data_IF_970541582499
#
_entry.id   IF_970541582499
#
_cell.length_a   1.000
_cell.length_b   1.000
_cell.length_c   1.000
_cell.angle_alpha   90.00
_cell.angle_beta   90.00
_cell.angle_gamma   90.00
#
_symmetry.space_group_name_H-M   'P 1'
#
loop_
_entity.id
_entity.type
_entity.pdbx_description
1 polymer ?
#
# COMPACT_ATOMS: atom_id res chain seq x y z
N UNK A 1 -64.78 11.54 8.69
CA UNK A 1 -63.99 10.18 8.38
C UNK A 1 -62.66 10.48 8.30
N UNK A 2 -61.76 10.21 8.75
CA UNK A 2 -60.21 11.08 8.87
C UNK A 2 -59.47 10.23 7.80
N UNK A 3 -58.59 11.01 7.53
CA UNK A 3 -57.68 10.39 6.40
C UNK A 3 -56.47 9.65 7.73
N UNK A 4 -55.95 8.65 7.13
CA UNK A 4 -54.40 8.46 8.19
C UNK A 4 -53.53 8.54 7.34
N UNK A 5 -52.70 8.95 9.03
CA UNK A 5 -51.03 9.51 8.70
C UNK A 5 -50.61 8.40 8.45
N UNK A 6 -49.34 8.28 7.30
CA UNK A 6 -48.68 7.29 7.41
C UNK A 6 -47.42 7.21 8.39
N UNK A 7 -46.99 6.32 9.16
CA UNK A 7 -46.20 6.25 10.00
C UNK A 7 -44.86 6.02 10.37
N UNK A 8 -44.00 6.03 8.45
CA UNK A 8 -43.20 6.09 8.37
C UNK A 8 -41.63 7.17 8.02
N UNK A 9 -42.49 8.66 8.62
CA UNK A 9 -41.44 9.78 8.52
C UNK A 9 -40.36 9.16 9.54
N UNK A 10 -38.96 8.27 9.41
CA UNK A 10 -37.91 8.98 9.98
C UNK A 10 -37.46 10.25 10.65
N UNK A 11 -37.06 10.77 11.59
CA UNK A 11 -36.69 11.75 11.69
C UNK A 11 -35.74 12.06 11.08
N UNK A 12 -35.53 13.29 10.33
CA UNK A 12 -34.06 13.76 9.57
C UNK A 12 -33.57 13.80 10.18
N UNK A 13 -31.68 12.79 10.13
CA UNK A 13 -30.60 13.01 10.75
C UNK A 13 -29.80 14.59 10.04
N UNK A 14 -30.28 15.40 10.64
CA UNK A 14 -29.54 16.75 10.77
C UNK A 14 -27.75 16.69 10.46
N UNK A 15 -27.45 16.47 9.54
CA UNK A 15 -25.92 16.21 9.27
C UNK A 15 -25.08 17.29 10.33
N UNK A 16 -25.35 18.21 10.26
CA UNK A 16 -24.70 18.70 11.96
C UNK A 16 -25.74 19.06 13.01
N UNK A 17 -25.25 19.10 13.91
CA UNK A 17 -25.64 19.17 15.15
C UNK A 17 -25.65 20.66 16.12
N UNK A 18 -26.53 21.65 16.49
CA UNK A 18 -26.43 23.04 17.57
C UNK A 18 -25.31 22.42 18.43
N UNK A 19 -24.81 23.46 19.12
CA UNK A 19 -24.13 23.65 20.71
C UNK A 19 -25.45 22.86 21.44
N UNK A 20 -27.11 23.04 21.55
CA UNK A 20 -28.02 22.94 22.27
C UNK A 20 -28.34 21.51 22.19
N UNK A 21 -28.08 20.76 21.13
CA UNK A 21 -28.58 19.55 20.48
C UNK A 21 -27.40 18.33 21.24
N UNK A 22 -26.37 19.33 20.76
CA UNK A 22 -24.91 18.10 21.87
C UNK A 22 -25.02 18.22 22.60
N UNK A 23 -25.37 19.60 23.75
CA UNK A 23 -25.52 19.61 24.97
C UNK A 23 -26.72 18.35 25.66
N UNK A 24 -27.76 18.55 25.15
CA UNK A 24 -28.72 17.34 25.38
C UNK A 24 -28.47 15.87 25.05
N UNK A 25 -27.56 15.58 24.26
CA UNK A 25 -26.72 14.54 23.57
C UNK A 25 -25.91 13.95 25.17
N UNK A 26 -24.75 14.81 25.35
CA UNK A 26 -24.13 14.35 26.44
C UNK A 26 -24.54 14.54 28.17
N UNK A 27 -25.87 14.71 27.83
CA UNK A 27 -26.53 15.61 29.37
C UNK A 27 -25.72 16.35 29.94
N UNK A 28 -25.07 17.82 29.49
CA UNK A 28 -24.43 18.60 30.22
C UNK A 28 -25.26 19.83 29.92
N UNK A 29 -24.42 21.00 30.26
CA UNK A 29 -24.59 22.46 30.31
C UNK A 29 -24.31 22.97 29.20
N UNK A 30 -25.00 23.85 27.70
CA UNK A 30 -24.50 24.01 26.65
C UNK A 30 -23.24 25.15 27.00
N UNK A 31 -22.55 25.76 28.49
CA UNK A 31 -21.32 26.08 28.87
C UNK A 31 -20.45 24.83 28.44
N UNK A 32 -20.45 24.08 28.86
CA UNK A 32 -19.74 22.59 28.88
C UNK A 32 -18.90 22.69 27.22
N UNK A 33 -20.30 22.47 26.72
CA UNK A 33 -19.41 22.45 25.12
C UNK A 33 -18.68 23.29 24.75
N UNK A 34 -18.97 24.48 24.94
CA UNK A 34 -18.26 25.46 24.46
C UNK A 34 -17.13 25.90 24.94
N UNK A 35 -16.86 25.30 26.40
CA UNK A 35 -15.86 24.84 26.87
C UNK A 35 -14.89 23.60 26.22
N UNK A 36 -15.84 22.75 25.85
CA UNK A 36 -14.79 21.47 25.23
C UNK A 36 -14.71 22.13 23.88
N UNK A 37 -15.52 22.80 23.09
CA UNK A 37 -14.97 23.53 21.76
C UNK A 37 -13.48 24.18 21.56
N UNK A 38 -13.96 25.29 22.85
CA UNK A 38 -12.71 26.21 22.76
C UNK A 38 -11.40 25.43 23.03
N UNK A 39 -11.43 24.87 23.70
CA UNK A 39 -10.26 23.66 24.22
C UNK A 39 -9.64 22.75 22.85
N UNK A 40 -10.88 22.14 21.82
CA UNK A 40 -10.47 21.77 20.93
C UNK A 40 -10.89 20.04 21.23
N UNK A 41 -11.45 19.75 22.44
CA UNK A 41 -11.64 18.66 22.73
C UNK A 41 -12.80 17.74 22.27
N UNK A 42 -13.51 18.54 21.08
CA UNK A 42 -14.63 17.67 20.39
C UNK A 42 -14.69 18.28 19.22
N UNK A 43 -15.55 17.48 18.22
CA UNK A 43 -15.15 17.89 17.29
C UNK A 43 -16.31 18.90 16.66
N UNK A 44 -15.87 19.95 16.16
CA UNK A 44 -16.98 20.88 15.75
C UNK A 44 -16.22 21.65 14.29
N UNK A 45 -17.04 22.46 13.75
CA UNK A 45 -17.02 23.82 12.97
C UNK A 45 -17.60 24.60 13.22
N UNK A 46 -16.55 26.24 13.13
CA UNK A 46 -17.27 27.59 12.98
C UNK A 46 -17.42 27.99 11.83
N UNK A 47 -18.73 28.52 11.62
CA UNK A 47 -19.34 28.79 10.39
C UNK A 47 -20.24 30.13 10.60
N UNK A 48 -19.31 31.16 10.08
CA UNK A 48 -20.31 32.89 10.50
C UNK A 48 -20.74 32.99 11.72
N UNK A 49 -19.19 32.74 12.95
CA UNK A 49 -19.98 32.67 14.15
C UNK A 49 -20.15 32.31 14.73
N UNK A 50 -20.80 31.02 14.23
CA UNK A 50 -21.90 30.03 15.08
C UNK A 50 -20.88 28.62 15.46
N UNK A 51 -20.93 27.87 16.26
CA UNK A 51 -20.29 26.59 16.34
C UNK A 51 -21.51 25.52 15.97
N UNK A 52 -21.30 24.87 14.80
CA UNK A 52 -22.04 23.50 14.36
C UNK A 52 -21.14 22.18 14.88
N UNK A 53 -21.52 21.09 14.79
CA UNK A 53 -21.26 19.87 15.35
C UNK A 53 -21.31 18.67 14.35
N UNK A 54 -20.61 17.71 13.23
CA UNK A 54 -20.87 16.99 12.72
C UNK A 54 -21.41 15.86 13.77
N UNK A 55 -22.92 15.27 13.40
CA UNK A 55 -23.43 14.40 13.82
C UNK A 55 -22.64 13.22 14.45
N UNK A 56 -21.93 12.68 13.21
CA UNK A 56 -21.37 11.22 12.81
C UNK A 56 -20.31 11.38 13.39
N UNK A 57 -19.16 12.42 14.14
CA UNK A 57 -18.34 12.98 14.39
C UNK A 57 -18.67 13.00 16.07
N UNK A 58 -19.72 13.45 16.36
CA UNK A 58 -20.10 13.73 17.96
C UNK A 58 -20.21 12.34 18.52
N UNK A 59 -20.98 11.70 17.58
CA UNK A 59 -21.59 10.10 17.76
C UNK A 59 -20.49 9.09 18.01
N UNK A 60 -18.89 9.09 17.30
CA UNK A 60 -18.10 8.49 16.72
C UNK A 60 -16.86 8.71 18.14
N UNK A 61 -17.30 10.65 18.52
CA UNK A 61 -16.64 10.45 19.96
C UNK A 61 -16.79 10.14 21.01
N UNK A 62 -18.77 10.75 21.47
CA UNK A 62 -19.45 9.45 22.54
C UNK A 62 -19.36 8.89 22.77
N UNK A 63 -18.86 7.46 21.47
CA UNK A 63 -18.27 5.87 21.64
C UNK A 63 -17.26 6.22 22.17
N UNK A 64 -16.26 7.01 22.63
CA UNK A 64 -15.02 6.75 23.34
C UNK A 64 -13.83 7.38 22.40
N UNK A 65 -14.11 8.45 21.26
CA UNK A 65 -13.32 9.05 20.70
C UNK A 65 -12.59 7.98 20.08
N UNK A 66 -12.50 7.03 19.29
CA UNK A 66 -11.83 6.50 18.09
C UNK A 66 -11.45 5.17 18.74
N UNK A 67 -12.22 3.97 19.21
CA UNK A 67 -12.31 2.89 18.38
C UNK A 67 -12.60 3.19 17.29
N UNK A 68 -11.69 3.44 16.06
CA UNK A 68 -11.25 3.21 14.78
C UNK A 68 -11.07 1.54 15.09
N UNK A 69 -12.20 1.35 14.71
CA UNK A 69 -12.52 -0.81 14.52
C UNK A 69 -11.42 -1.10 14.37
N UNK A 70 -11.04 -2.27 14.59
CA UNK A 70 -10.22 -3.01 14.89
C UNK A 70 -9.90 -3.34 12.91
N UNK A 71 -8.56 -2.71 12.48
CA UNK A 71 -8.64 -2.84 11.08
C UNK A 71 -8.80 -4.54 10.67
N UNK A 72 -9.12 -5.72 10.12
CA UNK A 72 -9.01 -6.46 9.63
C UNK A 72 -7.32 -7.37 9.76
N UNK A 73 -7.48 -7.98 9.79
CA UNK A 73 -5.90 -8.58 9.89
C UNK A 73 -5.39 -8.81 8.34
N UNK A 74 -5.30 -8.23 7.45
CA UNK A 74 -5.27 -7.97 6.32
C UNK A 74 -4.04 -6.92 5.89
N UNK A 75 -3.05 -7.67 5.08
CA UNK A 75 -1.69 -7.02 4.50
C UNK A 75 -2.52 -6.90 2.69
N UNK A 76 -2.64 -5.73 2.63
CA UNK A 76 -2.97 -5.18 1.42
C UNK A 76 -1.70 -4.54 0.29
N UNK A 77 -1.95 -4.29 -0.85
CA UNK A 77 -1.26 -3.00 -1.59
C UNK A 77 -0.43 -4.01 -2.65
N UNK A 78 1.00 -3.61 -2.71
CA UNK A 78 1.68 -4.41 -4.06
C UNK A 78 2.50 -5.31 -3.16
N UNK A 79 2.50 -6.76 -4.71
CA UNK A 79 3.23 -8.11 -4.11
C UNK A 79 4.36 -7.73 -3.79
N UNK A 80 5.09 -8.51 -2.96
CA UNK A 80 6.78 -8.62 -2.75
C UNK A 80 6.67 -10.19 -2.35
N UNK A 81 7.84 -10.74 -3.38
CA UNK A 81 7.97 -12.65 -2.91
C UNK A 81 8.61 -12.45 -1.63
N UNK A 82 9.61 -11.85 -1.03
CA UNK A 82 9.94 -12.07 0.44
C UNK A 82 8.89 -11.30 1.20
N UNK A 83 7.70 -10.75 1.25
CA UNK A 83 6.87 -10.11 2.55
C UNK A 83 5.81 -11.24 2.15
N UNK A 84 5.60 -12.04 0.79
CA UNK A 84 4.94 -13.33 1.01
C UNK A 84 4.95 -14.23 1.62
N UNK A 85 5.76 -14.39 1.15
CA UNK A 85 6.76 -15.50 1.72
C UNK A 85 7.02 -15.54 3.25
N UNK A 86 7.12 -14.14 4.02
CA UNK A 86 7.54 -14.15 5.63
C UNK A 86 6.01 -14.00 5.91
N UNK A 87 4.75 -13.88 5.54
CA UNK A 87 3.46 -13.39 5.94
C UNK A 87 3.45 -15.31 6.26
N UNK A 88 3.54 -16.14 4.94
CA UNK A 88 3.44 -17.50 5.55
C UNK A 88 4.14 -18.27 6.29
N UNK A 89 5.73 -18.00 6.52
CA UNK A 89 6.28 -18.55 7.47
C UNK A 89 6.21 -17.94 8.84
N UNK A 90 6.08 -16.99 9.12
CA UNK A 90 5.88 -16.03 10.43
C UNK A 90 4.72 -17.04 11.04
N UNK A 91 3.90 -17.64 10.07
CA UNK A 91 1.88 -18.14 10.82
C UNK A 91 1.64 -17.03 11.83
N UNK A 92 1.61 -16.02 10.94
CA UNK A 92 1.16 -14.67 11.61
C UNK A 92 -0.40 -14.56 11.71
N UNK A 93 -1.06 -15.00 10.58
CA UNK A 93 -2.82 -14.99 10.52
C UNK A 93 -3.03 -13.52 9.55
N UNK A 94 -2.08 -13.29 8.91
CA UNK A 94 -2.58 -12.16 7.84
C UNK A 94 -3.17 -13.07 6.63
N UNK A 95 -4.39 -12.17 6.56
CA UNK A 95 -4.70 -12.73 5.02
C UNK A 95 -3.71 -11.59 3.99
N UNK A 96 -3.54 -11.72 2.56
CA UNK A 96 -2.97 -11.19 1.67
C UNK A 96 -4.21 -10.77 0.40
N UNK A 97 -4.23 -9.26 0.37
CA UNK A 97 -5.02 -8.89 -0.81
C UNK A 97 -3.70 -8.14 -1.48
N UNK A 98 -3.34 -8.61 -2.99
CA UNK A 98 -2.42 -8.09 -3.81
C UNK A 98 -3.04 -7.48 -4.83
N UNK A 99 -3.30 -5.91 -5.10
CA UNK A 99 -4.03 -4.94 -5.79
C UNK A 99 -3.00 -3.88 -6.56
N UNK A 100 -1.60 -3.94 -5.95
CA UNK A 100 -0.97 -2.63 -5.96
C UNK A 100 -0.57 -1.71 -5.19
N UNK A 101 0.10 -0.76 -5.05
CA UNK A 101 0.33 0.61 -4.30
C UNK A 101 -1.11 1.07 -4.02
N UNK A 102 -1.51 1.60 -5.38
CA UNK A 102 -2.70 2.64 -5.31
C UNK A 102 -3.90 1.94 -4.74
N UNK A 103 -4.44 1.10 -4.95
CA UNK A 103 -5.49 0.66 -4.61
C UNK A 103 -5.08 -0.21 -2.91
N UNK A 104 -3.81 -0.91 -2.87
CA UNK A 104 -4.01 -0.79 -1.38
C UNK A 104 -3.89 0.32 0.11
N UNK A 105 -3.42 1.82 -0.98
CA UNK A 105 -3.45 2.73 0.14
C UNK A 105 -4.92 3.25 0.01
N UNK A 106 -5.69 2.64 -0.83
CA UNK A 106 -7.23 2.82 -1.13
C UNK A 106 -8.13 2.24 -0.22
N UNK A 107 -7.79 0.71 -0.25
CA UNK A 107 -8.43 0.40 1.28
C UNK A 107 -7.45 0.36 2.39
N UNK A 108 -6.20 1.03 2.48
CA UNK A 108 -6.23 1.30 3.84
C UNK A 108 -6.52 2.43 4.67
N UNK A 109 -6.86 3.54 3.26
CA UNK A 109 -7.60 4.68 3.89
C UNK A 109 -9.34 4.42 4.36
N UNK A 110 -9.61 3.63 3.85
CA UNK A 110 -11.03 2.90 4.51
C UNK A 110 -11.00 1.79 5.39
N UNK A 111 -9.74 1.88 5.82
CA UNK A 111 -9.73 0.86 6.86
C UNK A 111 -9.78 -0.23 6.66
N UNK A 112 -9.78 -1.15 5.60
CA UNK A 112 -9.97 -2.55 5.25
C UNK A 112 -8.99 -3.36 5.04
N UNK A 113 -7.65 -2.64 5.55
CA UNK A 113 -6.37 -3.66 6.00
C UNK A 113 -5.85 -3.17 7.02
N UNK A 114 -4.91 -3.86 7.43
CA UNK A 114 -4.06 -3.27 8.70
C UNK A 114 -3.24 -3.20 8.50
N UNK A 115 -2.35 -3.58 7.22
CA UNK A 115 -0.78 -2.48 6.64
C UNK A 115 -1.10 -3.02 4.85
N UNK A 116 -0.23 -2.32 4.46
CA UNK A 116 -0.57 -1.58 2.99
C UNK A 116 0.99 -2.10 2.50
N UNK A 117 1.76 -2.61 1.68
CA UNK A 117 2.87 -3.01 0.88
C UNK A 117 2.79 -1.79 -0.22
N UNK A 118 3.64 -0.86 -0.53
CA UNK A 118 3.86 0.63 -1.30
C UNK A 118 5.26 0.16 -1.98
N UNK A 119 5.38 0.47 -3.08
CA UNK A 119 6.59 0.92 -3.67
C UNK A 119 5.88 2.07 -5.16
N UNK A 120 5.49 3.09 -4.75
CA UNK A 120 5.67 4.03 -5.41
C UNK A 120 6.75 4.98 -5.69
N UNK A 121 6.91 5.78 -6.64
CA UNK A 121 7.97 5.74 -8.04
C UNK A 121 7.66 7.45 -7.21
N UNK A 122 8.17 8.28 -7.04
CA UNK A 122 8.36 9.92 -6.29
C UNK A 122 9.66 10.48 -6.78
N UNK A 123 9.20 11.69 -7.50
CA UNK A 123 10.94 13.06 -7.58
C UNK A 123 11.45 12.86 -6.01
N UNK A 124 12.42 12.78 -6.80
CA UNK A 124 13.73 12.01 -5.20
C UNK A 124 13.48 10.80 -4.57
N UNK A 125 12.61 9.64 -4.65
CA UNK A 125 12.38 8.93 -3.82
C UNK A 125 11.44 7.90 -4.37
N UNK A 126 10.72 7.27 -2.67
CA UNK A 126 9.31 6.43 -2.60
C UNK A 126 8.58 6.31 -1.69
N UNK A 127 7.10 6.68 -2.10
CA UNK A 127 6.30 6.70 -1.36
C UNK A 127 5.52 7.43 -0.37
N UNK A 128 6.83 7.99 0.31
CA UNK A 128 6.68 8.97 1.32
C UNK A 128 5.69 10.20 0.73
N UNK A 129 6.00 10.90 0.14
CA UNK A 129 5.12 11.97 -0.54
C UNK A 129 3.81 11.60 -0.73
N UNK A 130 3.90 10.57 -1.30
CA UNK A 130 2.00 9.83 -1.44
C UNK A 130 1.57 9.57 -0.38
N UNK A 131 2.09 8.99 0.95
CA UNK A 131 1.06 8.47 1.67
C UNK A 131 0.97 9.99 2.56
N UNK A 132 2.07 10.66 2.32
CA UNK A 132 1.85 12.02 3.38
C UNK A 132 0.68 13.06 2.51
N UNK A 133 0.40 12.65 1.26
CA UNK A 133 -0.63 13.37 0.96
C UNK A 133 -1.91 12.61 0.98
N UNK A 134 -2.18 11.24 1.15
CA UNK A 134 -3.31 10.44 1.11
C UNK A 134 -3.25 9.64 2.63
N UNK A 135 -2.16 9.14 3.35
CA UNK A 135 -2.76 8.21 4.07
C UNK A 135 -3.57 8.92 5.10
N UNK A 136 -5.20 8.19 6.01
CA UNK A 136 -4.89 8.38 7.97
C UNK A 136 -4.20 8.96 8.57
N UNK A 137 -4.53 9.79 9.61
CA UNK A 137 -4.06 9.82 10.89
C UNK A 137 -3.93 8.61 11.55
N UNK A 138 -3.25 8.49 12.40
CA UNK A 138 -2.80 7.17 13.21
C UNK A 138 -2.04 6.30 12.30
N UNK A 139 -1.05 6.55 11.82
CA UNK A 139 -0.52 5.59 10.63
C UNK A 139 1.21 5.06 11.27
N UNK A 140 2.08 4.63 10.31
CA UNK A 140 3.40 4.40 10.39
C UNK A 140 4.19 3.75 9.30
N UNK A 141 4.59 4.67 8.65
CA UNK A 141 5.71 3.81 7.38
C UNK A 141 6.92 3.53 7.59
N UNK A 142 6.98 2.28 7.23
CA UNK A 142 8.03 1.35 8.12
C UNK A 142 9.07 0.82 6.90
N UNK A 143 10.09 1.13 6.58
CA UNK A 143 11.14 0.20 5.58
C UNK A 143 11.11 -1.57 5.80
N UNK A 144 10.55 -1.85 4.50
CA UNK A 144 10.82 -3.27 4.51
C UNK A 144 12.08 -3.51 3.82
N UNK A 145 12.34 -3.52 2.65
CA UNK A 145 13.71 -3.56 1.82
C UNK A 145 13.59 -2.90 0.89
N UNK A 146 15.07 -2.70 0.20
CA UNK A 146 15.22 -2.07 -0.86
C UNK A 146 15.77 -3.19 -1.85
N UNK A 147 14.57 -3.41 -2.75
CA UNK A 147 15.05 -4.63 -4.24
C UNK A 147 15.26 -3.73 -5.56
N UNK A 148 16.19 -5.09 -5.93
CA UNK A 148 16.83 -4.98 -7.66
C UNK A 148 15.44 -4.97 -8.52
N UNK A 149 15.45 -4.12 -9.45
CA UNK A 149 14.30 -4.12 -10.51
C UNK A 149 15.04 -3.86 -11.60
N UNK A 150 14.95 -5.03 -12.88
CA UNK A 150 15.74 -4.76 -13.87
C UNK A 150 15.24 -5.56 -15.04
N UNK A 151 16.00 -5.64 -16.28
CA UNK A 151 15.76 -6.83 -17.36
C UNK A 151 16.03 -7.97 -17.11
N UNK A 152 15.44 -9.61 -16.72
CA UNK A 152 15.72 -10.45 -16.66
C UNK A 152 15.68 -10.92 -18.17
N UNK A 153 16.73 -12.05 -18.29
CA UNK A 153 17.13 -12.13 -19.87
C UNK A 153 17.21 -13.66 -19.76
N UNK A 154 16.87 -14.09 -21.13
CA UNK A 154 16.98 -15.12 -21.41
C UNK A 154 18.44 -16.00 -21.46
N UNK A 155 18.76 -17.40 -21.44
CA UNK A 155 20.02 -17.50 -20.66
C UNK A 155 21.16 -16.99 -22.78
N UNK A 156 22.15 -16.91 -22.35
CA UNK A 156 23.13 -16.76 -23.62
C UNK A 156 22.82 -14.82 -23.60
N UNK A 157 22.25 -14.33 -23.63
CA UNK A 157 21.93 -12.45 -23.35
C UNK A 157 22.80 -11.72 -22.59
N UNK A 158 23.12 -12.51 -21.52
CA UNK A 158 24.19 -12.11 -21.03
C UNK A 158 25.33 -11.58 -21.45
N UNK A 159 25.77 -9.50 -21.39
CA UNK A 159 26.62 -9.52 -22.22
C UNK A 159 26.14 -8.92 -23.39
N UNK A 160 24.90 -9.77 -23.80
CA UNK A 160 24.58 -8.57 -25.06
C UNK A 160 23.40 -7.62 -25.21
N UNK A 161 23.02 -7.71 -23.30
CA UNK A 161 22.02 -6.54 -23.46
C UNK A 161 22.31 -5.91 -22.06
N UNK A 162 22.81 -4.91 -21.97
CA UNK A 162 23.10 -3.79 -20.62
C UNK A 162 22.16 -2.93 -20.41
N UNK A 163 21.40 -2.70 -21.43
CA UNK A 163 19.71 -1.98 -21.16
C UNK A 163 18.66 -1.95 -21.75
N UNK A 164 17.37 -1.21 -21.23
CA UNK A 164 16.39 -1.22 -22.51
C UNK A 164 16.68 -0.90 -23.69
N UNK A 165 17.34 -0.08 -24.18
CA UNK A 165 17.25 0.51 -25.60
C UNK A 165 18.26 -0.96 -26.44
N UNK A 166 18.83 -1.83 -25.84
CA UNK A 166 19.48 -3.24 -26.48
C UNK A 166 18.21 -4.13 -26.81
N UNK A 167 16.94 -3.93 -26.34
CA UNK A 167 15.95 -4.67 -27.10
C UNK A 167 14.97 -4.85 -27.99
N UNK A 168 15.62 -3.95 -28.83
CA UNK A 168 15.24 -3.53 -30.31
C UNK A 168 15.85 -5.07 -31.05
N UNK A 169 14.14 -4.92 -31.64
CA UNK A 169 14.18 -6.53 -32.60
C UNK A 169 14.44 -7.95 -31.49
N UNK A 170 14.32 -8.17 -30.14
CA UNK A 170 14.05 -8.92 -29.35
C UNK A 170 12.68 -9.07 -28.66
N UNK A 171 12.23 -10.31 -28.16
CA UNK A 171 10.94 -11.02 -27.65
C UNK A 171 10.66 -10.07 -26.03
N UNK A 172 9.60 -9.40 -26.38
CA UNK A 172 9.69 -8.46 -24.69
C UNK A 172 8.52 -9.11 -23.96
N UNK A 173 8.51 -9.98 -23.11
CA UNK A 173 6.94 -9.92 -22.77
C UNK A 173 6.47 -9.15 -21.30
N UNK A 174 6.07 -8.39 -21.11
CA UNK A 174 5.47 -7.06 -20.10
C UNK A 174 3.67 -7.64 -19.37
N UNK A 175 4.25 -6.94 -18.21
CA UNK A 175 3.19 -7.33 -16.99
C UNK A 175 2.00 -6.59 -17.54
N UNK A 176 0.93 -6.87 -16.97
CA UNK A 176 -0.14 -6.40 -17.51
C UNK A 176 -0.38 -4.75 -17.12
N UNK A 177 -1.75 -3.97 -18.09
CA UNK A 177 -1.83 -2.56 -17.60
C UNK A 177 -2.30 -2.27 -16.53
N UNK A 178 -1.65 -1.28 -15.87
CA UNK A 178 -1.99 -0.72 -14.78
C UNK A 178 -1.08 -1.75 -13.54
N UNK A 179 -0.12 -2.51 -13.98
CA UNK A 179 1.14 -3.05 -12.95
C UNK A 179 2.48 -1.80 -13.18
N UNK A 180 2.96 -1.84 -11.55
CA UNK A 180 4.35 -0.52 -11.42
C UNK A 180 5.23 -1.56 -12.30
N UNK A 181 5.09 -2.37 -12.84
CA UNK A 181 6.74 -3.04 -13.84
C UNK A 181 5.99 -2.74 -15.32
N UNK A 182 4.84 -2.40 -15.74
CA UNK A 182 4.58 -2.09 -16.69
C UNK A 182 4.81 -0.51 -17.03
N UNK A 183 4.52 0.40 -15.91
CA UNK A 183 4.53 1.76 -15.92
C UNK A 183 5.90 2.28 -15.89
N UNK A 184 6.87 1.25 -14.95
CA UNK A 184 8.13 1.26 -15.52
C UNK A 184 8.70 1.16 -16.72
N UNK A 185 8.54 -0.01 -16.96
CA UNK A 185 9.21 -0.62 -18.35
C UNK A 185 8.64 0.82 -19.69
N UNK A 186 7.64 1.50 -19.34
CA UNK A 186 6.55 2.02 -20.61
C UNK A 186 8.00 3.68 -20.31
N UNK A 187 8.41 3.77 -19.42
CA UNK A 187 9.42 5.14 -18.65
C UNK A 187 10.10 4.61 -19.65
N UNK A 188 11.21 4.10 -18.94
CA UNK A 188 13.05 3.40 -19.04
C UNK A 188 12.21 3.05 -20.60
N UNK A 189 11.46 2.91 -21.60
CA UNK A 189 11.57 2.77 -23.23
C UNK A 189 11.60 4.23 -23.95
N UNK A 190 10.42 4.86 -22.92
CA UNK A 190 10.29 6.15 -23.57
C UNK A 190 11.90 7.09 -23.63
N UNK A 191 12.68 7.02 -22.51
CA UNK A 191 13.64 7.65 -21.69
C UNK A 191 14.84 7.38 -22.98
N UNK A 192 14.94 5.94 -22.88
CA UNK A 192 16.07 4.68 -23.82
C UNK A 192 15.73 5.70 -24.97
N UNK A 193 14.40 6.05 -25.93
CA UNK A 193 14.39 6.03 -27.22
C UNK A 193 13.99 4.33 -27.67
N UNK A 194 13.17 3.90 -27.29
CA UNK A 194 13.35 2.37 -27.81
C UNK A 194 12.14 2.18 -28.24
N UNK A 195 12.62 2.05 -30.02
CA UNK A 195 11.72 1.53 -30.92
C UNK A 195 12.39 0.10 -31.62
N UNK A 196 10.98 -0.44 -31.63
CA UNK A 196 11.41 -2.37 -32.71
C UNK A 196 10.62 -3.56 -31.40
N UNK A 197 11.01 -3.44 -29.99
CA UNK A 197 11.27 -4.27 -29.29
C UNK A 197 9.57 -4.92 -29.80
N UNK A 198 9.85 -6.53 -29.55
CA UNK A 198 8.84 -7.33 -30.14
C UNK A 198 7.69 -8.04 -29.11
N UNK A 199 6.63 -6.42 -28.84
CA UNK A 199 6.13 -7.24 -27.83
C UNK A 199 4.97 -8.23 -27.41
N UNK A 200 5.12 -9.12 -26.93
CA UNK A 200 4.29 -10.49 -26.92
C UNK A 200 2.99 -10.32 -26.71
N UNK A 201 2.21 -10.80 -27.45
CA UNK A 201 0.51 -10.51 -27.71
C UNK A 201 -0.33 -10.57 -26.31
N UNK A 202 0.42 -11.53 -25.22
CA UNK A 202 -0.24 -11.90 -24.07
C UNK A 202 0.29 -11.48 -22.98
N UNK A 203 -0.01 -10.29 -21.93
CA UNK A 203 0.82 -10.24 -21.09
C UNK A 203 0.86 -10.98 -19.54
N UNK A 204 2.34 -10.83 -18.93
CA UNK A 204 2.34 -11.68 -17.81
C UNK A 204 1.56 -11.05 -16.71
N UNK A 205 0.52 -11.95 -15.82
CA UNK A 205 0.03 -11.32 -15.12
C UNK A 205 0.86 -11.49 -13.42
N UNK A 206 1.33 -12.69 -13.26
CA UNK A 206 2.64 -11.78 -11.85
C UNK A 206 3.97 -11.93 -12.85
N UNK A 207 4.76 -10.94 -11.47
CA UNK A 207 6.48 -11.21 -11.53
C UNK A 207 6.98 -12.59 -12.40
N UNK A 208 6.03 -13.89 -11.70
CA UNK A 208 6.17 -14.98 -11.76
C UNK A 208 6.58 -15.64 -13.09
N UNK A 209 5.14 -15.04 -13.30
CA UNK A 209 4.81 -15.38 -15.12
C UNK A 209 5.67 -14.70 -15.69
N UNK A 210 5.91 -13.49 -15.93
CA UNK A 210 7.11 -12.99 -16.77
C UNK A 210 8.71 -13.60 -16.88
N UNK A 211 8.77 -14.22 -15.29
CA UNK A 211 10.21 -15.10 -15.33
C UNK A 211 10.04 -16.37 -15.94
N UNK A 212 8.43 -16.88 -15.46
CA UNK A 212 8.58 -18.21 -16.46
C UNK A 212 8.25 -18.10 -18.05
N UNK A 213 7.63 -17.32 -18.57
CA UNK A 213 7.73 -16.82 -19.96
C UNK A 213 9.08 -16.66 -20.62
N UNK A 214 10.11 -16.02 -19.94
CA UNK A 214 11.70 -15.80 -20.53
C UNK A 214 12.05 -17.18 -19.98
N UNK A 215 11.70 -18.27 -19.11
CA UNK A 215 12.26 -19.36 -18.83
C UNK A 215 12.36 -20.54 -19.45
N UNK A 216 10.80 -20.46 -19.91
CA UNK A 216 10.35 -21.27 -21.35
C UNK A 216 10.67 -21.13 -22.84
N UNK A 217 11.38 -19.79 -23.23
CA UNK A 217 11.82 -19.47 -24.45
C UNK A 217 10.77 -18.34 -25.17
N UNK A 218 9.88 -18.63 -24.66
CA UNK A 218 8.55 -17.85 -25.18
C UNK A 218 9.10 -15.82 -25.07
N UNK A 219 9.57 -15.42 -24.73
CA UNK A 219 10.29 -14.20 -24.56
C UNK A 219 11.70 -14.58 -24.19
N UNK A 220 12.83 -13.34 -24.57
CA UNK A 220 14.01 -13.19 -24.58
C UNK A 220 14.36 -12.03 -23.39
N UNK A 221 13.66 -11.26 -23.18
CA UNK A 221 13.48 -10.50 -22.12
C UNK A 221 12.25 -9.82 -21.50
N UNK A 222 12.15 -9.52 -20.08
CA UNK A 222 11.31 -9.07 -19.19
C UNK A 222 11.43 -8.38 -18.35
N UNK A 223 10.71 -7.33 -17.81
CA UNK A 223 11.06 -6.10 -16.79
C UNK A 223 10.39 -7.21 -15.61
N UNK A 224 11.38 -7.34 -14.46
CA UNK A 224 11.18 -7.58 -13.11
C UNK A 224 12.19 -7.89 -12.05
N UNK A 225 11.38 -8.21 -11.15
CA UNK A 225 12.53 -8.15 -9.83
C UNK A 225 13.62 -9.21 -9.95
N UNK A 226 14.95 -8.93 -9.52
CA UNK A 226 15.92 -10.33 -9.81
C UNK A 226 15.49 -11.49 -9.23
N UNK A 227 14.93 -11.07 -7.77
CA UNK A 227 14.46 -12.64 -7.17
C UNK A 227 13.55 -13.21 -7.72
N UNK A 228 12.90 -12.86 -9.11
CA UNK A 228 12.32 -13.70 -9.61
C UNK A 228 12.89 -14.35 -11.12
N UNK A 229 13.86 -13.95 -11.20
CA UNK A 229 15.41 -14.29 -12.39
C UNK A 229 15.79 -14.93 -11.52
N UNK A 230 16.17 -15.67 -10.39
CA UNK A 230 17.40 -16.24 -9.99
C UNK A 230 16.77 -17.80 -10.08
N UNK A 231 15.42 -17.89 -9.54
CA UNK A 231 15.21 -19.76 -9.07
C UNK A 231 14.96 -20.40 -10.23
N UNK A 232 15.02 -19.66 -12.06
CA UNK A 232 15.07 -19.71 -13.45
C UNK A 232 16.31 -19.81 -13.28
N UNK A 233 17.75 -19.69 -12.82
CA UNK A 233 18.69 -19.38 -13.55
C UNK A 233 18.82 -18.58 -14.96
N UNK A 234 17.88 -17.53 -14.51
CA UNK A 234 18.43 -16.46 -15.91
C UNK A 234 19.03 -14.98 -15.40
N UNK A 235 19.47 -14.69 -17.13
CA UNK A 235 20.13 -13.32 -17.25
C UNK A 235 19.67 -12.31 -15.81
N UNK A 236 20.65 -11.45 -15.74
CA UNK A 236 20.10 -10.03 -14.79
C UNK A 236 20.63 -8.93 -15.27
N UNK A 237 20.19 -7.99 -15.45
CA UNK A 237 20.46 -6.79 -15.74
C UNK A 237 19.68 -6.10 -14.61
N UNK A 238 20.70 -5.01 -13.86
CA UNK A 238 19.83 -4.17 -12.50
C UNK A 238 19.35 -2.71 -13.62
N UNK A 239 18.00 -2.26 -13.49
CA UNK A 239 18.06 -0.77 -13.64
C UNK A 239 17.47 0.04 -12.51
N UNK A 240 16.78 -0.45 -11.91
CA UNK A 240 16.44 0.59 -10.76
C UNK A 240 16.31 -0.26 -9.22
N UNK A 241 16.50 0.76 -8.74
CA UNK A 241 16.52 0.14 -6.91
C UNK A 241 14.97 0.59 -6.84
N UNK A 242 14.48 0.15 -6.44
CA UNK A 242 13.06 0.13 -5.72
C UNK A 242 13.17 0.10 -3.91
N UNK A 243 12.73 0.95 -3.46
CA UNK A 243 11.79 0.73 -1.96
C UNK A 243 11.03 0.40 -1.71
N UNK A 244 11.10 -1.01 -0.91
CA UNK A 244 9.10 -1.12 -0.63
C UNK A 244 9.19 -0.87 0.90
N UNK A 245 8.36 -0.29 1.11
CA UNK A 245 7.71 -0.36 2.78
C UNK A 245 6.28 -0.70 3.25
N UNK A 246 6.14 -0.76 4.52
CA UNK A 246 4.78 -1.11 4.92
C UNK A 246 4.63 0.19 5.65
N UNK A 247 2.99 0.52 5.22
CA UNK A 247 2.02 1.30 6.00
C UNK A 247 1.54 0.84 6.56
N UNK A 248 1.96 1.09 7.95
CA UNK A 248 0.68 0.15 9.11
C UNK A 248 -0.03 1.42 9.79
N UNK A 249 -1.10 0.65 10.15
CA UNK A 249 -1.97 1.52 11.42
C UNK A 249 -1.40 0.92 12.57
N UNK A 250 -1.54 2.38 13.13
CA UNK A 250 -0.41 2.33 14.75
C UNK A 250 -1.19 1.23 15.62
N UNK A 251 -2.67 0.95 15.89
CA UNK A 251 -3.10 0.51 16.80
C UNK A 251 -2.77 -1.21 16.06
N UNK A 252 -2.97 -1.07 14.86
CA UNK A 252 -2.58 -2.75 14.24
C UNK A 252 -1.22 -3.59 14.72
N UNK A 253 -0.21 -2.40 14.40
CA UNK A 253 1.21 -2.45 14.64
C UNK A 253 0.61 -3.49 15.76
N UNK A 254 0.34 -2.82 16.94
CA UNK A 254 0.27 -3.64 18.11
C UNK A 254 -0.60 -5.23 18.43
N UNK A 255 -1.20 -5.30 17.33
CA UNK A 255 -1.58 -6.34 17.54
C UNK A 255 -1.00 -8.27 17.07
N UNK A 256 -1.01 -9.22 17.57
CA UNK A 256 -0.26 -10.16 17.09
C UNK A 256 0.15 -10.63 15.63
N UNK A 257 -0.85 -10.13 14.95
CA UNK A 257 -0.56 -10.49 13.69
C UNK A 257 0.41 -9.90 13.18
N UNK A 258 0.56 -8.91 13.43
CA UNK A 258 2.13 -7.59 13.05
C UNK A 258 2.99 -8.12 13.76
N UNK A 259 2.66 -7.75 15.18
CA UNK A 259 4.40 -8.21 16.37
C UNK A 259 4.54 -9.88 15.23
N UNK A 260 3.87 -10.30 15.13
CA UNK A 260 4.58 -12.09 14.78
C UNK A 260 5.21 -12.14 13.59
N UNK A 261 4.54 -11.01 12.08
CA UNK A 261 5.73 -10.97 10.74
C UNK A 261 6.82 -9.64 11.52
N UNK A 262 6.58 -9.18 11.95
CA UNK A 262 7.52 -8.04 11.84
C UNK A 262 9.09 -9.29 13.45
N UNK A 263 8.46 -9.89 13.90
CA UNK A 263 9.82 -10.49 15.08
C UNK A 263 10.10 -11.35 13.77
N UNK A 264 9.41 -12.16 13.01
CA UNK A 264 9.92 -13.12 12.41
C UNK A 264 10.51 -12.16 11.23
N UNK A 265 10.77 -11.35 10.47
CA UNK A 265 11.57 -10.45 9.64
C UNK A 265 12.93 -9.87 10.07
N UNK A 266 13.05 -10.25 12.24
CA UNK A 266 14.40 -10.18 12.48
C UNK A 266 14.92 -10.92 12.62
N UNK A 267 14.49 -12.00 12.49
CA UNK A 267 15.20 -13.46 12.76
C UNK A 267 16.26 -13.98 11.16
N UNK A 268 16.98 -14.91 11.82
CA UNK A 268 18.10 -15.17 10.94
C UNK A 268 17.66 -15.73 9.44
N UNK A 269 16.40 -16.57 9.80
CA UNK A 269 15.87 -17.52 8.82
C UNK A 269 15.10 -16.05 7.58
N UNK A 270 14.47 -15.06 8.22
CA UNK A 270 14.16 -14.10 7.32
C UNK A 270 15.47 -13.55 6.40
N UNK A 271 16.80 -13.31 6.90
CA UNK A 271 18.04 -12.60 6.36
C UNK A 271 18.33 -13.75 5.73
N UNK A 272 18.49 -14.97 6.09
CA UNK A 272 19.04 -16.20 5.08
C UNK A 272 18.00 -16.23 3.56
N UNK A 273 16.68 -16.16 3.70
CA UNK A 273 15.46 -16.55 3.20
C UNK A 273 15.90 -14.68 1.80
N UNK A 274 15.76 -13.78 2.63
CA UNK A 274 16.66 -12.60 1.62
C UNK A 274 17.62 -12.69 0.50
N UNK A 275 18.54 -13.41 1.17
CA UNK A 275 20.07 -13.60 0.75
C UNK A 275 20.25 -14.54 -0.54
N UNK A 276 19.32 -15.94 0.03
CA UNK A 276 18.72 -16.88 -1.23
C UNK A 276 18.00 -16.54 -2.48
N UNK A 277 17.20 -15.55 -1.89
CA UNK A 277 16.56 -14.88 -3.16
C UNK A 277 17.20 -14.20 -3.81
N UNK A 278 18.09 -13.35 -2.96
CA UNK A 278 19.13 -12.33 -4.66
C UNK A 278 18.20 -11.25 -4.28
N UNK A 279 19.05 -9.67 -4.37
CA UNK A 279 18.52 -8.60 -5.20
C UNK A 279 17.75 -7.88 -3.87
N UNK A 280 17.90 -8.10 -2.74
CA UNK A 280 17.55 -7.07 -1.51
C UNK A 280 18.53 -7.18 -0.53
N UNK A 281 18.41 -5.63 -0.49
CA UNK A 281 18.89 -4.70 0.88
C UNK A 281 18.20 -5.40 2.05
N UNK A 282 17.95 -5.10 3.04
CA UNK A 282 17.48 -5.42 4.07
C UNK A 282 18.05 -4.38 5.30
N UNK A 283 18.64 -3.31 4.94
CA UNK A 283 19.35 -1.64 5.86
C UNK A 283 18.21 -1.43 5.97
N UNK A 284 16.57 -1.00 5.73
CA UNK A 284 16.04 0.09 6.11
C UNK A 284 15.11 -0.90 6.93
N UNK A 285 15.10 -2.07 6.84
CA UNK A 285 13.86 -2.89 7.75
C UNK A 285 13.67 -2.28 8.71
N UNK A 286 12.35 -1.70 9.39
CA UNK A 286 11.61 -1.89 10.42
C UNK A 286 12.08 -0.09 10.77
N UNK A 287 13.36 0.60 10.00
CA UNK A 287 13.17 2.05 9.93
C UNK A 287 11.90 2.70 10.18
N UNK A 288 11.44 4.16 10.80
CA UNK A 288 10.55 5.13 10.67
C UNK A 288 11.03 5.72 9.50
N UNK A 289 9.90 5.69 8.11
CA UNK A 289 10.08 6.39 7.15
C UNK A 289 9.19 8.03 7.68
N UNK A 290 8.10 7.47 7.67
CA UNK A 290 7.47 8.70 7.87
C UNK A 290 6.16 8.25 8.87
N UNK A 291 5.82 9.26 9.77
CA UNK A 291 4.87 9.00 10.59
C UNK A 291 3.75 10.59 10.16
N UNK A 292 2.39 9.96 10.95
CA UNK A 292 1.26 10.78 10.40
C UNK A 292 1.17 11.65 11.52
N UNK A 293 1.17 13.13 10.91
CA UNK A 293 0.90 14.17 11.90
C UNK A 293 0.39 13.80 13.66
#
# INVERSE_FOLDING_TARGET
>A
MPATADPTASPEEHRYLTTREVAELLRVKERKVYDLAAAGEIPHVRLIGKLLFPADQIRAWIGGGGAAAERPAVLAGSHDPLLDWAVRESGCGLATLFEGSGGGLDRFAAAEAALTGLHIPEDGGWNVATVAARAPGGCVLLGWARRSQGLILAPGLDGQVAGIADLKGRRVILRQPGAGARALFDRLAGDAGLEGAECLARPARTETDAAQAVAAGEADAALGLRAAALPYRLGFVPLVEERFDLLVDRRAYFTPPVQALLAFARSGAFRDKAAAMGGYDLAPLGAVRWLSP
#
